data_IF_420679149315
#
_entry.id   IF_420679149315
#
_cell.length_a   1.000
_cell.length_b   1.000
_cell.length_c   1.000
_cell.angle_alpha   90.00
_cell.angle_beta   90.00
_cell.angle_gamma   90.00
#
_symmetry.space_group_name_H-M   'P 1'
#
loop_
_entity.id
_entity.type
_entity.pdbx_description
1 polymer ?
#
# COMPACT_ATOMS: atom_id res chain seq x y z
N UNK A 1 -23.90 -23.46 22.26
CA UNK A 1 -23.88 -23.56 21.06
C UNK A 1 -23.43 -22.17 20.56
N UNK A 2 -22.80 -21.30 20.41
CA UNK A 2 -22.92 -19.99 20.51
C UNK A 2 -21.57 -19.34 19.54
N UNK A 3 -20.72 -20.27 19.96
CA UNK A 3 -19.21 -19.58 20.11
C UNK A 3 -18.47 -19.77 18.52
N UNK A 4 -18.28 -20.48 17.96
CA UNK A 4 -18.37 -21.04 16.64
C UNK A 4 -18.14 -19.90 15.92
N UNK A 5 -19.64 -19.27 15.83
CA UNK A 5 -20.17 -18.17 14.56
C UNK A 5 -19.41 -17.22 14.50
N UNK A 6 -19.10 -16.38 15.93
CA UNK A 6 -18.19 -15.22 16.21
C UNK A 6 -16.77 -15.01 15.61
N UNK A 7 -16.24 -16.32 15.88
CA UNK A 7 -14.74 -16.56 16.04
C UNK A 7 -14.81 -16.65 13.82
N UNK A 8 -15.64 -17.22 13.43
CA UNK A 8 -15.30 -17.59 11.78
C UNK A 8 -15.64 -16.07 11.13
N UNK A 9 -16.35 -15.19 11.92
CA UNK A 9 -16.67 -14.05 11.25
C UNK A 9 -15.59 -13.12 11.28
N UNK A 10 -14.85 -12.69 12.84
CA UNK A 10 -13.25 -11.94 12.79
C UNK A 10 -12.53 -12.57 11.92
N UNK A 11 -12.41 -13.86 11.72
CA UNK A 11 -11.45 -14.29 10.49
C UNK A 11 -11.71 -13.88 9.56
N UNK A 12 -12.56 -14.01 9.10
CA UNK A 12 -12.88 -13.39 7.41
C UNK A 12 -13.19 -11.95 7.12
N UNK A 13 -13.45 -11.15 8.35
CA UNK A 13 -13.03 -9.61 8.08
C UNK A 13 -11.45 -8.79 8.49
N UNK A 14 -11.15 -10.20 9.25
CA UNK A 14 -9.48 -9.80 9.02
C UNK A 14 -8.67 -10.11 7.96
N UNK A 15 -9.10 -11.14 7.05
CA UNK A 15 -7.82 -11.65 6.01
C UNK A 15 -8.58 -10.44 4.61
N UNK A 16 -10.20 -9.57 5.37
CA UNK A 16 -10.44 -8.58 4.48
C UNK A 16 -9.13 -7.25 4.36
N UNK A 17 -8.59 -6.92 5.60
CA UNK A 17 -7.85 -5.94 5.40
C UNK A 17 -6.84 -5.84 5.08
N UNK A 18 -6.16 -7.68 4.20
CA UNK A 18 -4.64 -7.93 3.77
C UNK A 18 -5.04 -6.99 2.53
N UNK A 19 -6.34 -6.53 1.70
CA UNK A 19 -6.21 -6.18 0.46
C UNK A 19 -5.53 -4.23 0.48
N UNK A 20 -5.39 -3.91 1.74
CA UNK A 20 -4.92 -2.40 1.93
C UNK A 20 -3.80 -3.00 2.11
N UNK A 21 -3.25 -3.69 2.84
CA UNK A 21 -1.63 -3.63 3.02
C UNK A 21 -1.71 -3.83 1.52
N UNK A 22 -1.99 -4.27 0.86
CA UNK A 22 -1.52 -5.17 -0.88
C UNK A 22 -1.04 -3.88 -1.53
N UNK A 23 -2.32 -3.21 -1.40
CA UNK A 23 -2.93 -1.85 -1.88
C UNK A 23 -1.59 -0.66 -1.59
N UNK A 24 -1.33 -0.65 -0.45
CA UNK A 24 -0.32 -0.33 0.18
C UNK A 24 0.96 -0.44 -0.08
N UNK A 25 1.36 -1.60 -0.32
CA UNK A 25 2.99 -2.01 -0.70
C UNK A 25 2.85 -1.86 -1.97
N UNK A 26 1.84 -1.84 -3.06
CA UNK A 26 2.03 -1.14 -4.52
C UNK A 26 2.38 -0.09 -4.50
N UNK A 27 1.64 0.86 -4.07
CA UNK A 27 1.97 2.20 -3.63
C UNK A 27 2.93 2.72 -3.51
N UNK A 28 3.96 1.91 -2.13
CA UNK A 28 5.12 2.02 -1.26
C UNK A 28 5.91 1.79 -2.00
N UNK A 29 6.14 0.58 -2.91
CA UNK A 29 7.16 0.26 -4.08
C UNK A 29 7.07 1.37 -5.13
N UNK A 30 5.89 1.99 -5.74
CA UNK A 30 6.17 2.65 -6.95
C UNK A 30 6.62 4.30 -5.88
N UNK A 31 6.17 4.71 -4.76
CA UNK A 31 6.53 5.93 -4.16
C UNK A 31 8.13 5.71 -3.75
N UNK A 32 8.89 4.50 -3.52
CA UNK A 32 10.33 4.45 -3.38
C UNK A 32 11.15 4.23 -4.73
N UNK A 33 10.67 3.76 -5.87
CA UNK A 33 11.21 3.84 -7.28
C UNK A 33 11.18 5.40 -7.50
N UNK A 34 10.29 5.96 -7.77
CA UNK A 34 9.83 8.03 -7.61
C UNK A 34 10.85 8.49 -6.66
N UNK A 35 11.19 8.18 -5.83
CA UNK A 35 12.04 8.76 -4.91
C UNK A 35 13.59 8.65 -5.31
N UNK A 36 14.16 6.91 -5.59
CA UNK A 36 15.18 6.39 -6.27
C UNK A 36 15.51 7.43 -7.50
N UNK A 37 14.61 7.52 -8.15
CA UNK A 37 14.91 8.14 -9.47
C UNK A 37 14.93 9.53 -9.76
N UNK A 38 14.49 10.37 -8.48
CA UNK A 38 14.26 11.47 -8.37
C UNK A 38 15.97 12.20 -7.41
N UNK A 39 16.32 11.27 -7.27
CA UNK A 39 17.55 11.45 -6.18
C UNK A 39 18.93 11.76 -7.54
N UNK A 40 18.47 10.85 -8.91
CA UNK A 40 19.90 11.14 -9.67
C UNK A 40 21.06 10.18 -8.85
N UNK A 41 20.95 9.23 -8.38
CA UNK A 41 22.40 8.60 -7.74
C UNK A 41 22.66 7.85 -8.42
N UNK A 42 24.02 7.49 -8.85
CA UNK A 42 24.40 6.41 -9.08
C UNK A 42 24.08 4.96 -8.61
N UNK A 43 23.48 3.43 -9.13
CA UNK A 43 23.25 2.62 -8.11
C UNK A 43 24.46 2.48 -7.04
N UNK A 44 25.60 2.92 -7.49
CA UNK A 44 27.30 2.50 -6.25
C UNK A 44 27.12 3.75 -5.52
N UNK A 45 26.26 4.64 -5.52
CA UNK A 45 27.18 5.51 -4.91
C UNK A 45 26.47 5.46 -3.25
N UNK A 46 27.53 5.91 -2.46
CA UNK A 46 27.06 5.70 -0.70
C UNK A 46 25.91 6.66 -0.47
N UNK A 47 24.34 5.86 0.29
CA UNK A 47 23.44 6.80 0.73
C UNK A 47 23.61 7.12 1.94
N UNK A 48 23.99 8.50 1.87
CA UNK A 48 23.10 9.10 3.38
C UNK A 48 22.28 8.39 4.32
N UNK A 49 22.24 7.77 5.49
CA UNK A 49 21.86 7.28 6.81
C UNK A 49 20.21 7.83 6.38
N UNK A 50 19.92 9.39 6.52
CA UNK A 50 18.73 9.82 6.15
C UNK A 50 17.92 10.04 4.79
N UNK A 51 18.83 9.22 3.73
CA UNK A 51 18.16 8.54 2.60
C UNK A 51 17.75 7.39 2.61
N UNK A 52 18.04 6.26 3.34
CA UNK A 52 18.18 5.37 3.63
C UNK A 52 16.46 4.98 4.34
N UNK A 53 16.59 5.93 5.58
CA UNK A 53 15.35 6.18 6.49
C UNK A 53 13.86 6.30 5.23
N UNK A 54 14.36 7.63 4.50
CA UNK A 54 13.16 7.79 3.73
C UNK A 54 12.70 6.75 2.88
N UNK A 55 13.79 6.40 2.24
CA UNK A 55 13.46 4.89 1.50
C UNK A 55 13.03 4.22 2.04
N UNK A 56 12.76 4.01 3.64
CA UNK A 56 12.10 2.29 3.84
C UNK A 56 10.54 3.43 4.39
N UNK A 57 10.47 4.49 4.82
CA UNK A 57 9.71 5.50 4.99
C UNK A 57 8.44 5.25 4.11
N UNK A 58 9.48 5.51 2.37
CA UNK A 58 8.55 5.25 1.14
C UNK A 58 7.80 4.06 0.87
N UNK A 59 8.77 3.30 0.80
CA UNK A 59 8.08 1.69 0.39
C UNK A 59 7.06 1.03 1.68
N UNK A 60 7.42 1.22 3.21
CA UNK A 60 6.49 0.79 3.89
C UNK A 60 4.95 2.05 4.64
N UNK A 61 5.07 3.35 4.75
CA UNK A 61 4.52 4.10 4.97
C UNK A 61 3.27 3.80 4.66
N UNK A 62 3.40 3.82 3.29
CA UNK A 62 1.70 3.74 2.31
C UNK A 62 1.27 2.33 2.99
N UNK A 63 1.42 1.27 3.15
CA UNK A 63 1.33 0.16 3.66
C UNK A 63 0.48 0.49 4.82
N UNK A 64 1.33 0.67 6.22
CA UNK A 64 1.11 1.04 7.08
C UNK A 64 0.17 1.97 7.62
N UNK A 65 0.53 3.20 6.80
CA UNK A 65 -0.91 4.17 7.13
C UNK A 65 -2.31 3.85 6.75
N UNK A 66 -2.17 2.94 5.71
CA UNK A 66 -3.15 2.43 4.94
C UNK A 66 -4.36 1.30 6.06
N UNK A 67 -3.50 0.74 5.98
CA UNK A 67 -3.59 -0.77 7.09
C UNK A 67 -4.15 -0.33 8.48
N UNK A 68 -3.67 0.87 9.04
CA UNK A 68 -4.09 1.28 10.34
C UNK A 68 -5.73 1.91 9.77
N UNK A 69 -5.67 3.53 8.84
CA UNK A 69 -7.04 3.56 8.75
C UNK A 69 -8.20 2.48 8.25
N UNK A 70 -7.87 1.18 7.40
CA UNK A 70 -8.35 0.29 7.25
C UNK A 70 -8.96 -0.18 8.66
N UNK A 71 -7.99 -0.76 9.53
CA UNK A 71 -8.32 -0.89 10.98
C UNK A 71 -9.15 -0.23 11.57
N UNK A 72 -9.20 1.25 11.81
CA UNK A 72 -9.72 2.01 12.39
C UNK A 72 -11.23 2.15 11.96
N UNK A 73 -11.65 1.86 10.58
CA UNK A 73 -13.01 2.69 10.12
C UNK A 73 -14.04 0.83 10.12
N UNK A 74 -13.15 -0.22 9.97
CA UNK A 74 -13.24 -1.73 10.65
C UNK A 74 -14.24 -1.20 11.82
N UNK A 75 -13.17 -1.05 13.34
CA UNK A 75 -13.68 -0.72 14.30
C UNK A 75 -15.05 0.05 14.51
N UNK A 76 -15.10 1.26 13.46
CA UNK A 76 -16.43 2.29 13.60
C UNK A 76 -17.73 1.03 12.86
N UNK A 77 -17.52 0.54 11.85
CA UNK A 77 -18.58 -0.73 11.14
C UNK A 77 -18.80 -1.54 12.29
N UNK A 78 -18.24 -2.06 12.85
CA UNK A 78 -17.92 -3.19 14.11
C UNK A 78 -19.24 -2.44 15.67
N UNK A 79 -18.50 -1.05 15.69
CA UNK A 79 -19.49 -0.61 16.63
C UNK A 79 -21.24 0.01 16.09
N UNK A 80 -21.15 -0.14 14.65
CA UNK A 80 -22.88 0.27 13.90
C UNK A 80 -22.67 1.53 13.61
N UNK A 81 -21.55 2.33 13.55
CA UNK A 81 -21.40 3.96 13.62
C UNK A 81 -21.01 4.25 12.56
N UNK A 82 -20.65 2.70 11.43
CA UNK A 82 -20.42 3.01 9.64
C UNK A 82 -21.05 2.03 9.33
N UNK A 83 -21.78 2.19 7.90
CA UNK A 83 -22.12 0.71 7.39
C UNK A 83 -20.81 0.17 6.41
N UNK A 84 -20.99 -1.36 5.87
CA UNK A 84 -19.68 -1.99 5.21
C UNK A 84 -19.52 -1.35 3.99
N UNK A 85 -20.39 -1.08 3.32
CA UNK A 85 -21.08 -0.11 2.24
C UNK A 85 -20.31 1.59 2.33
N UNK A 86 -20.04 2.33 3.31
CA UNK A 86 -19.30 2.97 3.19
C UNK A 86 -17.81 3.35 3.63
N UNK A 87 -17.72 1.96 4.55
CA UNK A 87 -16.19 1.41 4.99
C UNK A 87 -15.47 1.60 3.05
N UNK A 88 -15.93 0.49 2.43
CA UNK A 88 -15.62 0.09 0.97
C UNK A 88 -15.17 1.30 0.46
N UNK A 89 -16.53 2.20 0.32
CA UNK A 89 -16.50 3.55 -0.83
C UNK A 89 -15.08 4.22 -0.45
N UNK A 90 -15.34 4.57 0.70
CA UNK A 90 -14.23 5.63 1.51
C UNK A 90 -12.52 4.90 1.57
N UNK A 91 -12.35 3.74 1.45
CA UNK A 91 -10.92 3.30 1.98
C UNK A 91 -10.70 2.84 -0.22
N UNK A 92 -11.81 2.69 -1.07
CA UNK A 92 -11.35 2.56 -2.62
C UNK A 92 -11.00 4.07 -2.95
N UNK A 93 -11.78 5.33 -2.55
CA UNK A 93 -11.39 6.56 -2.79
C UNK A 93 -10.27 6.88 -2.74
N UNK A 94 -9.70 6.59 -1.18
CA UNK A 94 -8.52 7.04 -0.28
C UNK A 94 -7.27 6.26 -1.39
N UNK A 95 -7.42 4.72 -2.07
CA UNK A 95 -6.41 4.24 -2.58
C UNK A 95 -6.41 4.42 -3.74
N UNK A 96 -7.27 4.89 -4.31
CA UNK A 96 -7.76 5.27 -6.36
C UNK A 96 -7.12 6.78 -6.11
N UNK A 97 -7.06 7.89 -4.85
CA UNK A 97 -6.33 9.29 -4.91
C UNK A 97 -4.72 9.01 -4.36
N UNK A 98 -4.83 8.01 -3.53
CA UNK A 98 -3.25 7.82 -3.72
C UNK A 98 -2.50 7.12 -4.98
N UNK A 99 -2.97 6.53 -5.31
CA UNK A 99 -2.51 6.10 -7.09
C UNK A 99 -2.38 7.19 -8.01
N UNK A 100 -3.69 8.13 -8.02
CA UNK A 100 -3.95 9.09 -9.17
C UNK A 100 -2.81 10.08 -8.31
N UNK A 101 -2.33 10.34 -7.33
CA UNK A 101 -1.26 11.22 -7.07
C UNK A 101 -0.02 10.45 -7.19
N UNK A 102 0.54 9.52 -7.57
CA UNK A 102 1.45 8.63 -7.54
C UNK A 102 1.57 8.76 -9.39
N UNK A 103 0.62 8.96 -9.57
CA UNK A 103 0.55 9.15 -11.21
C UNK A 103 0.74 7.89 -12.30
N UNK A 104 0.27 7.01 -10.96
CA UNK A 104 -0.31 5.26 -11.26
C UNK A 104 -1.99 5.13 -12.05
N UNK A 105 -1.59 4.97 -13.38
CA UNK A 105 -3.06 5.33 -14.41
C UNK A 105 -3.45 4.02 -15.39
N UNK A 106 -2.43 2.99 -14.95
CA UNK A 106 -2.49 1.93 -15.21
C UNK A 106 -1.74 0.64 -14.71
N UNK A 107 -1.87 -0.70 -15.05
CA UNK A 107 -0.93 -1.62 -14.36
C UNK A 107 0.40 -1.59 -15.29
N UNK A 108 0.80 -1.06 -16.19
CA UNK A 108 1.84 -0.81 -17.04
C UNK A 108 2.79 0.55 -16.44
N UNK A 109 2.06 0.98 -15.56
CA UNK A 109 2.88 1.81 -14.79
C UNK A 109 4.01 1.40 -13.52
N UNK A 110 2.96 0.33 -12.67
CA UNK A 110 3.41 -0.65 -11.95
C UNK A 110 4.27 -1.34 -12.46
N UNK A 111 4.28 -2.32 -13.64
CA UNK A 111 5.68 -2.88 -14.10
C UNK A 111 6.49 -2.27 -14.33
N UNK A 112 6.52 -1.18 -14.74
CA UNK A 112 7.84 -0.06 -14.96
C UNK A 112 8.29 0.36 -13.83
N UNK A 113 7.61 0.51 -12.81
CA UNK A 113 8.41 0.46 -11.44
C UNK A 113 9.03 -0.63 -11.16
N UNK A 114 8.52 -2.19 -11.05
CA UNK A 114 8.82 -3.20 -11.01
C UNK A 114 10.09 -3.46 -11.81
N UNK A 115 10.41 -2.96 -12.84
CA UNK A 115 11.27 -3.00 -14.61
C UNK A 115 12.84 -2.26 -13.77
N UNK A 116 12.57 -0.96 -13.03
CA UNK A 116 13.69 -0.53 -12.65
C UNK A 116 14.58 -0.86 -11.02
N UNK A 117 13.38 -2.06 -10.82
CA UNK A 117 14.33 -2.35 -9.06
C UNK A 117 14.41 -4.11 -9.59
N UNK A 118 13.68 -4.13 -10.55
CA UNK A 118 14.31 -5.69 -11.20
C UNK A 118 14.55 -5.69 -12.28
N UNK A 119 15.78 -5.11 -13.57
CA UNK A 119 15.34 -5.12 -14.81
C UNK A 119 16.05 -6.64 -14.90
N UNK A 120 15.18 -7.13 -15.64
CA UNK A 120 15.66 -8.39 -16.50
C UNK A 120 17.04 -8.59 -16.93
N UNK A 121 17.87 -9.67 -16.34
CA UNK A 121 19.13 -9.68 -17.95
C UNK A 121 18.89 -9.85 -19.12
N UNK A 122 18.65 -9.27 -20.20
CA UNK A 122 18.46 -9.79 -21.39
C UNK A 122 17.43 -8.47 -22.42
N UNK A 123 17.45 -7.19 -22.34
CA UNK A 123 16.73 -6.21 -23.50
C UNK A 123 17.61 -5.37 -23.58
N UNK A 124 18.39 -5.13 -25.07
CA UNK A 124 19.52 -4.49 -24.91
C UNK A 124 18.72 -3.00 -24.69
#
# INVERSE_FOLDING_TARGET
MADDNDENKNKINSDIDVIWWFLGAVAGMVLAVKYFLSLGVSRDAELPWSQGVLMLACLFGPGFFLGLIADQFRKEVERGRMPWEVYWSVLSGIAASIFAFLGVTGIDDILRAWDVLYPSEGTP
#
